data_IF_603736354878
#
_entry.id   IF_603736354878
#
_cell.length_a   1.000
_cell.length_b   1.000
_cell.length_c   1.000
_cell.angle_alpha   90.00
_cell.angle_beta   90.00
_cell.angle_gamma   90.00
#
_symmetry.space_group_name_H-M   'P 1'
#
loop_
_entity.id
_entity.type
_entity.pdbx_description
1 polymer ?
#
# COMPACT_ATOMS: atom_id res chain seq x y z
N UNK A 1 -31.22 12.35 1.94
CA UNK A 1 -30.99 10.65 1.91
C UNK A 1 -30.87 10.38 0.99
N UNK A 2 -29.47 10.18 0.34
CA UNK A 2 -28.97 9.54 -0.48
C UNK A 2 -28.69 7.90 -0.20
N UNK A 3 -29.40 7.11 -1.09
CA UNK A 3 -29.40 5.45 -0.77
C UNK A 3 -28.59 5.14 -0.83
N UNK A 4 -28.11 4.23 0.13
CA UNK A 4 -26.27 3.44 0.07
C UNK A 4 -26.47 2.53 -0.69
N UNK A 5 -25.53 2.59 -2.33
CA UNK A 5 -25.17 1.62 -3.20
C UNK A 5 -24.70 1.27 -2.59
N UNK A 6 -25.25 -0.58 -2.63
CA UNK A 6 -24.00 -1.33 -2.15
C UNK A 6 -23.03 -1.48 -3.53
N UNK A 7 -21.62 -1.19 -3.33
CA UNK A 7 -20.47 -0.61 -4.17
C UNK A 7 -19.81 -2.42 -4.62
N UNK A 8 -20.28 -3.25 -4.27
CA UNK A 8 -19.74 -4.62 -4.08
C UNK A 8 -18.17 -5.05 -4.31
N UNK A 9 -17.66 -4.16 -2.90
CA UNK A 9 -16.47 -4.05 -2.48
C UNK A 9 -16.03 -5.36 -1.38
N UNK A 10 -16.85 -6.40 -1.92
CA UNK A 10 -16.50 -7.67 -1.29
C UNK A 10 -15.44 -8.13 -0.91
N UNK A 11 -14.87 -8.21 0.00
CA UNK A 11 -13.57 -9.34 0.51
C UNK A 11 -14.17 -10.36 -0.23
N UNK A 12 -12.88 -10.98 -0.67
CA UNK A 12 -13.78 -12.86 -0.80
C UNK A 12 -14.28 -13.59 0.40
N UNK A 13 -15.48 -14.15 0.56
CA UNK A 13 -16.19 -14.91 1.02
C UNK A 13 -15.23 -16.19 1.89
N UNK A 14 -14.60 -15.76 2.87
CA UNK A 14 -13.51 -17.08 3.51
C UNK A 14 -14.88 -17.69 3.81
N UNK A 15 -14.80 -19.30 3.91
CA UNK A 15 -15.89 -20.32 3.93
C UNK A 15 -16.12 -20.64 5.33
N UNK A 16 -15.58 -19.64 5.91
CA UNK A 16 -16.66 -19.73 7.14
C UNK A 16 -17.51 -18.14 8.03
N UNK A 17 -18.57 -17.83 7.57
CA UNK A 17 -19.58 -16.90 7.32
C UNK A 17 -19.33 -15.43 8.21
N UNK A 18 -18.26 -15.07 8.36
CA UNK A 18 -17.82 -13.96 8.96
C UNK A 18 -16.99 -12.81 8.17
N UNK A 19 -17.49 -12.95 6.74
CA UNK A 19 -17.09 -11.65 6.35
C UNK A 19 -17.28 -10.16 6.51
N UNK A 20 -16.32 -9.68 7.35
CA UNK A 20 -17.06 -8.64 7.74
C UNK A 20 -17.48 -7.66 6.77
N UNK A 21 -18.69 -7.06 6.65
CA UNK A 21 -19.45 -6.03 5.65
C UNK A 21 -19.17 -5.06 5.67
N UNK A 22 -18.32 -4.33 4.37
CA UNK A 22 -17.58 -3.02 4.60
C UNK A 22 -18.77 -1.89 4.84
N UNK A 23 -19.97 -2.49 4.53
CA UNK A 23 -21.43 -1.04 4.90
C UNK A 23 -21.23 -0.87 6.21
N UNK A 24 -21.09 -1.79 7.22
CA UNK A 24 -20.91 -1.46 8.81
C UNK A 24 -20.03 0.05 9.00
N UNK A 25 -18.79 -0.22 8.61
CA UNK A 25 -17.50 0.12 8.64
C UNK A 25 -17.88 2.04 8.17
N UNK A 26 -17.91 2.25 7.44
CA UNK A 26 -18.30 3.55 6.60
C UNK A 26 -19.05 4.18 7.50
N UNK A 27 -20.68 4.20 8.01
CA UNK A 27 -21.17 5.22 8.85
C UNK A 27 -20.15 4.91 10.25
N UNK A 28 -20.10 3.84 10.48
CA UNK A 28 -19.64 3.86 12.08
C UNK A 28 -18.41 4.73 11.94
N UNK A 29 -17.24 5.07 10.60
CA UNK A 29 -16.24 5.97 10.65
C UNK A 29 -16.65 7.03 10.60
N UNK A 30 -17.38 7.64 9.76
CA UNK A 30 -18.15 8.45 9.73
C UNK A 30 -18.89 9.20 10.90
N UNK A 31 -19.15 8.37 11.58
CA UNK A 31 -19.93 8.45 13.15
C UNK A 31 -18.23 9.07 14.06
N UNK A 32 -17.46 8.38 14.10
CA UNK A 32 -16.06 8.66 14.79
C UNK A 32 -15.38 9.32 14.84
N UNK A 33 -15.11 9.86 13.14
CA UNK A 33 -13.81 10.15 12.61
C UNK A 33 -15.02 10.86 11.40
N UNK A 34 -15.16 11.79 11.64
CA UNK A 34 -16.21 12.86 10.30
C UNK A 34 -15.05 13.49 9.02
N UNK A 35 -13.82 13.54 10.15
CA UNK A 35 -13.48 14.53 8.79
C UNK A 35 -12.17 13.16 8.15
N UNK A 36 -12.45 12.20 8.03
CA UNK A 36 -11.72 11.06 7.90
C UNK A 36 -12.11 10.92 6.22
N UNK A 37 -10.69 10.65 5.22
CA UNK A 37 -10.56 10.37 3.90
C UNK A 37 -11.08 8.78 3.92
N UNK A 38 -12.26 8.30 3.28
CA UNK A 38 -12.64 7.03 2.94
C UNK A 38 -11.73 6.36 1.57
N UNK A 39 -10.11 6.07 1.69
CA UNK A 39 -9.95 5.75 0.22
C UNK A 39 -10.12 3.94 0.25
N UNK A 40 -10.79 3.91 -1.40
CA UNK A 40 -10.93 1.97 -1.75
C UNK A 40 -9.73 1.97 -2.16
N UNK A 41 -9.14 0.62 -2.14
CA UNK A 41 -7.99 0.00 -2.38
C UNK A 41 -8.66 0.29 -3.85
N UNK A 42 -7.42 0.64 -4.75
CA UNK A 42 -7.45 0.26 -6.46
C UNK A 42 -7.11 -1.04 -6.88
N UNK A 43 -6.62 -2.19 -5.95
CA UNK A 43 -6.40 -3.23 -6.31
C UNK A 43 -7.95 -3.97 -6.02
N UNK A 44 -8.82 -3.42 -5.06
CA UNK A 44 -9.97 -4.00 -4.81
C UNK A 44 -11.06 -3.62 -6.19
N UNK A 45 -10.85 -2.66 -6.52
CA UNK A 45 -11.40 -2.10 -7.54
C UNK A 45 -11.09 -2.94 -8.91
N UNK A 46 -10.18 -3.11 -9.00
CA UNK A 46 -9.75 -3.66 -10.19
C UNK A 46 -10.06 -5.28 -10.06
N UNK A 47 -10.04 -5.86 -8.83
CA UNK A 47 -10.59 -7.31 -8.80
C UNK A 47 -11.84 -7.55 -8.90
N UNK A 48 -13.12 -6.22 -8.24
CA UNK A 48 -14.39 -6.33 -8.77
C UNK A 48 -14.74 -6.05 -10.58
N UNK A 49 -13.92 -4.95 -11.10
CA UNK A 49 -13.60 -4.66 -12.44
C UNK A 49 -13.70 -5.84 -13.63
N UNK A 50 -12.57 -7.08 -12.78
CA UNK A 50 -12.06 -8.20 -13.18
C UNK A 50 -13.18 -9.11 -13.75
N UNK A 51 -14.37 -9.15 -12.78
CA UNK A 51 -15.86 -9.94 -13.02
C UNK A 51 -16.40 -10.01 -13.89
N UNK A 52 -16.20 -8.64 -14.39
CA UNK A 52 -17.36 -7.90 -15.55
C UNK A 52 -16.75 -7.85 -17.05
N UNK A 53 -15.27 -7.44 -16.80
CA UNK A 53 -14.36 -6.75 -17.90
C UNK A 53 -12.95 -7.01 -17.51
N UNK A 54 -12.79 -8.06 -18.38
CA UNK A 54 -10.95 -8.89 -18.30
C UNK A 54 -10.00 -8.36 -19.23
N UNK A 55 -8.97 -8.37 -18.97
CA UNK A 55 -7.72 -8.06 -19.92
C UNK A 55 -7.02 -6.77 -19.36
N UNK A 56 -5.97 -6.89 -19.64
CA UNK A 56 -4.92 -6.13 -19.06
C UNK A 56 -5.12 -4.56 -19.37
N UNK A 57 -5.60 -4.03 -20.74
CA UNK A 57 -6.34 -3.06 -21.13
C UNK A 57 -7.12 -1.86 -19.90
N UNK A 58 -7.79 -2.96 -19.35
CA UNK A 58 -8.95 -2.29 -18.89
C UNK A 58 -7.99 -1.99 -16.99
N UNK A 59 -7.10 -3.10 -17.05
CA UNK A 59 -5.76 -2.40 -15.92
C UNK A 59 -5.61 -1.43 -16.12
N UNK A 60 -4.60 -1.41 -17.48
CA UNK A 60 -3.83 0.07 -17.15
C UNK A 60 -4.37 1.15 -17.44
N UNK A 61 -6.22 0.95 -17.97
CA UNK A 61 -6.87 2.49 -17.81
C UNK A 61 -7.12 2.56 -16.60
N UNK A 62 -7.26 1.56 -15.82
CA UNK A 62 -8.22 2.11 -14.64
C UNK A 62 -6.69 2.78 -13.28
N UNK A 63 -5.61 1.90 -13.48
CA UNK A 63 -4.26 2.75 -13.68
C UNK A 63 -3.68 4.46 -13.38
N UNK A 64 -4.22 4.38 -14.71
CA UNK A 64 -4.00 5.43 -15.74
C UNK A 64 -4.88 6.70 -15.10
N UNK A 65 -6.45 6.10 -14.90
CA UNK A 65 -7.21 7.12 -14.32
C UNK A 65 -6.85 7.59 -12.35
N UNK A 66 -6.44 6.27 -11.94
CA UNK A 66 -6.44 6.60 -10.66
C UNK A 66 -5.24 7.16 -10.06
N UNK A 67 -4.25 6.86 -10.79
CA UNK A 67 -2.88 8.20 -11.09
C UNK A 67 -3.10 10.03 -11.33
N UNK A 68 -4.16 9.76 -12.19
CA UNK A 68 -4.50 11.13 -12.93
C UNK A 68 -4.37 12.14 -11.52
N UNK A 69 -3.48 13.04 -11.53
CA UNK A 69 -3.60 14.17 -10.27
C UNK A 69 -4.19 15.44 -10.67
N UNK A 70 -4.72 15.18 -11.86
CA UNK A 70 -5.57 16.68 -12.33
C UNK A 70 -7.14 16.04 -12.44
N UNK A 71 -7.92 16.96 -12.46
CA UNK A 71 -9.31 16.38 -13.07
C UNK A 71 -9.44 16.42 -14.92
N UNK A 72 -8.88 17.38 -15.33
CA UNK A 72 -8.87 17.11 -16.64
C UNK A 72 -8.05 16.35 -17.12
N UNK A 73 -7.25 15.89 -16.92
CA UNK A 73 -6.28 14.75 -17.07
C UNK A 73 -7.12 13.42 -16.56
N UNK A 74 -7.84 13.19 -15.58
CA UNK A 74 -8.82 11.99 -14.96
C UNK A 74 -9.74 11.59 -16.08
N UNK A 75 -10.42 12.72 -16.58
CA UNK A 75 -11.61 13.02 -17.71
C UNK A 75 -11.97 12.86 -18.96
N UNK A 76 -9.89 13.62 -19.76
CA UNK A 76 -9.64 12.40 -20.81
C UNK A 76 -9.24 11.57 -20.96
N UNK A 77 -8.63 10.44 -19.20
CA UNK A 77 -8.87 8.97 -19.50
C UNK A 77 -10.00 8.67 -19.12
N UNK A 78 -10.89 9.35 -18.80
CA UNK A 78 -13.00 8.71 -18.47
C UNK A 78 -13.21 8.45 -20.50
N UNK A 79 -13.02 9.58 -20.78
CA UNK A 79 -13.62 9.57 -22.27
C UNK A 79 -12.84 8.41 -23.19
N UNK A 80 -11.54 8.81 -23.01
CA UNK A 80 -10.93 7.06 -23.43
C UNK A 80 -11.16 5.98 -23.32
N UNK A 81 -11.83 5.67 -21.88
CA UNK A 81 -11.83 4.45 -21.82
C UNK A 81 -13.19 4.39 -22.23
N UNK A 82 -14.39 4.92 -22.04
CA UNK A 82 -15.69 5.36 -23.24
C UNK A 82 -15.38 4.88 -24.58
N UNK A 83 -14.69 5.95 -25.07
CA UNK A 83 -14.09 5.43 -26.38
C UNK A 83 -13.87 3.46 -26.50
N UNK A 84 -13.03 3.28 -25.43
CA UNK A 84 -12.63 1.91 -25.61
C UNK A 84 -13.96 0.77 -25.36
N UNK A 85 -14.74 1.41 -24.24
CA UNK A 85 -15.80 0.53 -24.04
C UNK A 85 -16.40 1.51 -22.86
N UNK A 86 -17.99 1.84 -23.05
CA UNK A 86 -18.72 2.35 -22.52
C UNK A 86 -19.58 1.94 -21.38
N UNK A 87 -19.81 0.16 -21.54
CA UNK A 87 -20.37 -0.37 -19.93
C UNK A 87 -19.42 -0.03 -19.30
N UNK A 88 -17.90 -0.01 -19.32
CA UNK A 88 -16.92 -0.09 -18.80
C UNK A 88 -16.72 1.54 -17.62
N UNK A 89 -16.77 2.42 -18.28
CA UNK A 89 -16.60 3.62 -17.86
C UNK A 89 -18.29 3.83 -17.12
N UNK A 90 -19.17 3.45 -17.55
CA UNK A 90 -20.68 3.87 -16.93
C UNK A 90 -20.42 3.11 -15.20
N UNK A 91 -20.02 1.84 -15.63
CA UNK A 91 -19.95 0.70 -14.65
C UNK A 91 -18.54 1.44 -13.44
N UNK A 92 -17.44 2.02 -13.89
CA UNK A 92 -16.86 2.54 -12.95
C UNK A 92 -16.91 4.34 -12.46
N UNK A 93 -17.94 4.87 -13.27
CA UNK A 93 -18.83 5.88 -12.60
C UNK A 93 -19.27 5.98 -11.61
N UNK A 94 -19.91 5.08 -11.00
CA UNK A 94 -20.90 4.61 -10.37
C UNK A 94 -20.14 4.69 -8.45
N UNK A 95 -18.72 4.67 -9.06
CA UNK A 95 -17.71 4.96 -7.79
C UNK A 95 -17.28 6.31 -7.66
N UNK A 96 -17.63 6.93 -6.63
CA UNK A 96 -17.11 8.39 -6.70
C UNK A 96 -15.49 8.30 -6.53
N UNK A 97 -15.31 9.75 -7.91
CA UNK A 97 -13.86 9.73 -7.95
C UNK A 97 -12.93 9.93 -6.35
N UNK A 98 -12.92 10.86 -5.74
CA UNK A 98 -12.91 11.04 -4.53
C UNK A 98 -12.34 9.76 -3.79
N UNK A 99 -12.81 8.24 -3.78
CA UNK A 99 -12.16 7.34 -2.61
C UNK A 99 -10.54 6.42 -3.59
N UNK A 100 -11.01 6.99 -4.86
CA UNK A 100 -10.11 5.89 -5.60
C UNK A 100 -8.91 6.80 -6.76
N UNK A 101 -9.11 8.09 -6.94
CA UNK A 101 -8.06 8.85 -7.63
C UNK A 101 -7.57 9.90 -7.08
N UNK A 102 -6.47 10.02 -7.17
CA UNK A 102 -5.71 11.22 -7.15
C UNK A 102 -5.98 12.11 -7.46
N UNK A 103 -6.70 12.74 -8.46
CA UNK A 103 -7.37 13.95 -9.03
C UNK A 103 -8.10 14.46 -8.11
N UNK A 104 -8.76 14.03 -7.14
CA UNK A 104 -9.88 14.17 -6.21
C UNK A 104 -9.47 13.73 -4.51
N UNK A 105 -8.89 13.70 -4.58
CA UNK A 105 -8.07 13.40 -3.34
C UNK A 105 -7.99 15.22 -2.78
N UNK A 106 -8.52 15.57 -1.35
CA UNK A 106 -7.91 16.83 -1.14
C UNK A 106 -6.65 17.24 -0.87
N UNK A 107 -5.63 16.15 -0.78
CA UNK A 107 -4.59 16.58 -0.54
C UNK A 107 -4.38 16.58 1.24
N UNK A 108 -5.42 16.33 2.43
CA UNK A 108 -5.42 16.99 3.91
C UNK A 108 -4.72 15.48 4.28
N UNK A 109 -4.60 14.45 3.51
CA UNK A 109 -3.82 13.36 4.46
C UNK A 109 -2.19 13.52 3.89
N UNK A 110 -2.15 13.92 3.32
CA UNK A 110 -0.26 14.26 2.46
C UNK A 110 -0.07 12.90 1.83
N UNK A 111 -0.75 11.64 1.13
CA UNK A 111 -0.06 10.97 1.18
C UNK A 111 -1.29 10.24 -0.32
N UNK A 112 -0.83 9.83 -1.53
CA UNK A 112 -0.72 9.47 -2.69
C UNK A 112 -1.02 8.07 -2.69
N UNK A 113 -1.06 7.54 -1.58
CA UNK A 113 -1.21 5.76 -1.77
C UNK A 113 -2.65 5.21 -2.35
N UNK A 114 -2.23 4.67 -3.19
CA UNK A 114 -3.45 4.08 -3.89
C UNK A 114 -3.85 2.60 -3.53
N UNK A 115 -3.03 2.00 -2.95
CA UNK A 115 -2.97 0.37 -2.67
C UNK A 115 -2.89 0.02 -0.80
N UNK A 116 -2.89 -0.97 -0.76
CA UNK A 116 -3.31 -1.33 0.77
C UNK A 116 -1.76 -2.29 1.37
N UNK A 117 -0.82 -1.33 0.70
CA UNK A 117 0.78 -2.33 0.76
C UNK A 117 0.81 -2.05 2.40
N UNK A 118 0.73 -1.24 3.35
CA UNK A 118 1.10 -0.85 4.65
C UNK A 118 0.38 -1.93 5.24
N UNK A 119 -1.18 -2.33 5.09
CA UNK A 119 -1.41 -3.07 5.69
C UNK A 119 -1.50 -4.78 5.53
N UNK A 120 -0.75 -4.45 4.28
CA UNK A 120 0.10 -6.30 3.59
C UNK A 120 1.28 -6.73 4.44
N UNK A 121 2.07 -5.60 4.58
CA UNK A 121 3.28 -5.21 5.61
C UNK A 121 3.29 -5.63 6.78
N UNK A 122 2.05 -4.71 7.01
CA UNK A 122 1.62 -4.81 9.13
C UNK A 122 1.35 -6.97 8.83
N UNK A 123 0.11 -7.68 8.05
CA UNK A 123 -0.25 -8.47 8.49
C UNK A 123 0.94 -9.67 7.99
N UNK A 124 1.61 -9.09 7.00
CA UNK A 124 3.08 -10.25 6.71
C UNK A 124 3.91 -10.50 8.08
N UNK A 125 3.85 -9.38 8.91
CA UNK A 125 5.18 -9.40 10.02
C UNK A 125 4.07 -9.78 11.35
N UNK A 126 3.02 -10.18 11.26
CA UNK A 126 2.02 -10.97 12.40
C UNK A 126 1.85 -12.08 12.47
N UNK A 127 2.19 -12.69 10.98
CA UNK A 127 1.78 -13.71 10.45
C UNK A 127 1.77 -14.68 11.47
N UNK A 128 3.16 -14.93 11.59
CA UNK A 128 3.74 -16.26 12.57
C UNK A 128 3.09 -16.29 14.35
N UNK A 129 2.40 -14.81 14.53
CA UNK A 129 1.98 -14.38 15.80
C UNK A 129 0.60 -14.59 15.71
N UNK A 130 -0.36 -14.51 15.08
CA UNK A 130 -1.89 -14.24 14.95
C UNK A 130 -2.54 -15.54 15.14
N UNK A 131 -2.15 -16.23 14.76
CA UNK A 131 -2.62 -18.04 15.40
C UNK A 131 -2.26 -18.39 16.79
N UNK A 132 -1.37 -17.34 17.46
CA UNK A 132 -1.27 -18.36 18.89
C UNK A 132 -1.99 -17.61 19.62
N UNK A 133 -2.52 -18.29 21.00
CA UNK A 133 -2.91 -18.18 22.01
C UNK A 133 -2.83 -16.80 22.63
N UNK A 134 -4.00 -15.81 23.08
CA UNK A 134 -4.25 -14.64 23.03
C UNK A 134 -2.81 -13.99 23.27
N UNK A 135 -2.35 -14.58 25.11
CA UNK A 135 -1.34 -13.64 25.26
C UNK A 135 0.00 -14.38 24.66
N UNK A 136 0.34 -15.28 24.25
CA UNK A 136 1.67 -15.50 23.22
C UNK A 136 1.28 -14.44 21.84
N UNK A 137 0.49 -14.16 21.67
CA UNK A 137 -0.15 -13.43 20.14
C UNK A 137 0.66 -11.59 20.78
N UNK A 138 0.06 -11.54 21.66
CA UNK A 138 0.03 -10.22 22.64
C UNK A 138 1.71 -10.02 22.62
N UNK A 139 2.51 -10.94 23.43
CA UNK A 139 3.85 -11.29 23.46
C UNK A 139 4.76 -11.02 21.94
N UNK A 140 4.12 -11.77 20.91
CA UNK A 140 4.95 -11.90 19.65
C UNK A 140 4.49 -10.11 19.02
N UNK A 141 3.56 -9.83 19.00
CA UNK A 141 3.45 -8.35 18.71
C UNK A 141 4.58 -7.23 19.72
N UNK A 142 4.20 -7.41 20.84
CA UNK A 142 5.50 -6.56 21.56
C UNK A 142 6.80 -6.67 21.28
N UNK A 143 7.24 -8.05 21.20
CA UNK A 143 8.86 -7.97 20.80
C UNK A 143 8.96 -7.45 19.37
N UNK A 144 8.13 -7.65 18.25
CA UNK A 144 7.92 -7.08 16.83
C UNK A 144 8.07 -6.08 17.25
N UNK A 145 7.51 -5.12 17.97
CA UNK A 145 7.33 -3.26 17.86
C UNK A 145 8.78 -3.14 18.51
N UNK A 146 9.06 -3.26 19.91
CA UNK A 146 10.63 -3.54 20.43
C UNK A 146 11.32 -3.64 19.51
N UNK A 147 11.60 -4.99 18.75
CA UNK A 147 12.75 -5.37 17.63
C UNK A 147 12.78 -3.97 16.55
N UNK A 148 11.23 -3.86 16.31
CA UNK A 148 11.13 -2.39 15.11
C UNK A 148 11.67 -1.23 15.48
N UNK A 149 11.63 -0.58 16.65
CA UNK A 149 11.90 0.34 17.05
C UNK A 149 13.23 0.72 17.17
N UNK A 150 13.43 -0.40 17.79
CA UNK A 150 15.38 -0.46 18.21
C UNK A 150 16.05 -0.27 16.92
N UNK A 151 15.66 -1.27 15.85
CA UNK A 151 16.28 -1.00 14.25
C UNK A 151 16.21 0.26 13.57
N UNK A 152 14.61 1.18 13.71
CA UNK A 152 14.78 2.11 13.40
C UNK A 152 15.54 3.46 13.79
N UNK A 153 15.24 3.23 15.14
CA UNK A 153 16.71 4.34 15.80
C UNK A 153 17.72 3.89 15.31
N UNK A 154 18.60 2.94 15.32
CA UNK A 154 19.76 2.69 15.12
C UNK A 154 19.83 3.20 13.40
N UNK A 155 19.21 3.42 12.52
CA UNK A 155 18.91 4.27 11.11
C UNK A 155 18.55 5.30 11.58
N UNK A 156 18.10 5.63 11.94
CA UNK A 156 18.04 7.42 12.88
C UNK A 156 19.08 8.01 13.27
N UNK A 157 19.62 7.15 14.15
CA UNK A 157 21.13 7.59 14.46
C UNK A 157 22.23 7.54 13.48
N UNK A 158 22.55 7.09 12.18
CA UNK A 158 23.43 6.62 11.17
C UNK A 158 22.81 7.99 10.04
N UNK A 159 21.77 8.32 10.49
CA UNK A 159 20.99 9.83 9.03
C UNK A 159 21.51 10.95 9.71
N UNK A 160 22.01 11.75 8.51
CA UNK A 160 22.02 12.90 8.83
C UNK A 160 21.68 13.99 8.38
N UNK A 161 20.50 13.74 7.19
CA UNK A 161 19.74 14.85 6.43
C UNK A 161 18.63 14.81 6.71
N UNK A 162 17.79 16.12 6.50
CA UNK A 162 16.76 16.70 6.74
C UNK A 162 15.79 15.95 6.40
N UNK A 163 15.82 14.76 5.92
CA UNK A 163 14.33 14.06 5.38
C UNK A 163 14.62 12.72 5.36
N UNK A 164 13.92 11.83 5.75
CA UNK A 164 13.68 10.38 6.09
C UNK A 164 15.01 9.36 4.97
N UNK A 165 15.09 8.47 4.93
CA UNK A 165 16.08 8.09 3.70
C UNK A 165 15.32 7.37 2.61
N UNK A 166 13.83 7.40 3.03
CA UNK A 166 12.78 7.02 1.56
C UNK A 166 12.32 8.61 1.00
N UNK A 167 12.16 9.37 2.20
CA UNK A 167 11.77 10.43 1.28
C UNK A 167 13.00 10.63 0.59
N UNK A 168 13.77 11.01 1.02
CA UNK A 168 14.81 11.95 0.76
C UNK A 168 15.53 10.96 -0.63
N UNK A 169 15.57 9.72 -0.65
CA UNK A 169 15.71 8.86 -2.12
C UNK A 169 14.37 8.93 -3.00
N UNK A 170 13.29 9.37 -2.49
CA UNK A 170 12.22 9.80 -3.54
C UNK A 170 12.34 11.09 -4.43
N UNK A 171 12.52 12.06 -3.63
CA UNK A 171 13.48 12.98 -3.14
C UNK A 171 14.06 13.67 -4.74
N UNK A 172 14.94 13.20 -4.41
CA UNK A 172 16.24 12.42 -5.47
C UNK A 172 15.48 12.34 -6.61
N UNK A 173 14.70 11.13 -6.63
CA UNK A 173 13.76 10.70 -8.75
C UNK A 173 13.10 12.14 -8.50
N UNK A 174 12.65 13.15 -7.82
CA UNK A 174 11.99 14.20 -8.41
C UNK A 174 12.64 15.64 -9.26
N UNK A 175 14.29 15.62 -8.27
CA UNK A 175 14.95 16.54 -8.56
C UNK A 175 15.57 16.17 -10.11
N UNK A 176 16.03 14.56 -10.19
CA UNK A 176 16.63 14.46 -11.27
C UNK A 176 15.34 14.84 -12.55
N UNK A 177 14.33 15.22 -12.05
CA UNK A 177 12.98 15.16 -13.50
C UNK A 177 13.07 16.65 -13.66
N UNK A 178 13.04 17.50 -12.33
CA UNK A 178 13.05 18.88 -12.40
C UNK A 178 13.99 19.54 -13.03
N UNK A 179 15.31 18.65 -13.59
CA UNK A 179 16.22 19.39 -14.15
C UNK A 179 16.21 19.16 -15.73
N UNK A 180 15.09 18.78 -15.91
CA UNK A 180 14.57 18.74 -17.57
C UNK A 180 13.07 19.92 -17.54
N UNK A 181 12.65 20.47 -16.42
CA UNK A 181 12.06 21.41 -17.08
C UNK A 181 12.30 22.63 -17.21
N UNK A 182 11.85 23.63 -17.96
CA UNK A 182 11.74 24.75 -18.12
C UNK A 182 11.49 25.91 -17.32
N UNK A 183 11.67 27.02 -16.94
CA UNK A 183 10.90 27.54 -16.18
C UNK A 183 10.70 29.01 -16.79
N UNK A 184 9.86 29.55 -16.94
CA UNK A 184 9.29 30.90 -16.90
C UNK A 184 8.95 32.25 -15.60
N UNK A 185 9.51 32.87 -15.58
CA UNK A 185 9.10 33.55 -14.11
C UNK A 185 8.65 35.04 -14.76
N UNK A 186 7.07 35.23 -13.77
CA UNK A 186 6.66 36.33 -13.90
C UNK A 186 6.68 37.66 -13.31
N UNK A 187 8.15 37.75 -12.16
CA UNK A 187 8.51 38.91 -11.62
C UNK A 187 8.27 38.49 -10.12
N UNK A 188 7.22 37.60 -9.72
CA UNK A 188 6.90 37.46 -8.23
C UNK A 188 7.11 36.10 -7.99
N UNK A 189 6.26 35.56 -6.85
CA UNK A 189 6.11 34.39 -6.62
C UNK A 189 5.16 33.42 -7.77
N UNK A 190 5.36 33.51 -8.50
CA UNK A 190 4.62 32.78 -9.77
C UNK A 190 5.57 32.36 -10.88
N UNK A 191 5.27 31.07 -11.20
CA UNK A 191 6.56 30.34 -12.42
C UNK A 191 5.62 29.52 -13.48
N UNK A 192 5.53 30.03 -14.82
CA UNK A 192 5.34 29.11 -15.56
C UNK A 192 6.41 28.02 -16.07
N UNK A 193 6.06 26.83 -15.30
CA UNK A 193 7.14 25.42 -15.67
C UNK A 193 6.42 24.33 -16.83
N UNK A 194 7.43 24.28 -17.76
CA UNK A 194 6.98 23.05 -18.94
C UNK A 194 7.99 21.68 -18.17
N UNK A 195 7.20 20.46 -19.02
CA UNK A 195 8.19 19.40 -18.96
C UNK A 195 9.12 19.45 -19.99
N UNK A 196 10.01 18.39 -20.08
CA UNK A 196 11.11 18.65 -21.42
C UNK A 196 10.17 18.25 -22.62
N UNK A 197 10.75 19.14 -23.41
CA UNK A 197 10.96 19.58 -25.10
C UNK A 197 9.62 18.76 -25.85
N UNK A 198 8.30 19.56 -26.03
CA UNK A 198 7.61 19.10 -26.94
C UNK A 198 6.80 20.72 -27.22
N UNK A 199 6.45 21.01 -28.45
CA UNK A 199 5.63 22.39 -28.25
C UNK A 199 4.29 22.10 -27.86
N UNK A 200 3.85 21.19 -27.80
CA UNK A 200 2.37 20.33 -26.81
C UNK A 200 2.56 19.98 -25.41
N UNK A 201 3.78 20.47 -24.59
CA UNK A 201 3.95 19.59 -23.31
C UNK A 201 3.55 20.55 -22.80
N UNK A 202 2.36 19.98 -21.53
CA UNK A 202 1.54 20.61 -20.87
C UNK A 202 2.14 21.56 -19.94
N UNK A 203 1.89 22.93 -19.76
CA UNK A 203 2.62 23.58 -18.52
C UNK A 203 1.87 23.83 -17.49
N UNK A 204 2.93 24.20 -16.02
CA UNK A 204 1.96 24.21 -14.73
C UNK A 204 2.09 25.54 -14.08
N UNK A 205 1.41 25.80 -13.97
CA UNK A 205 1.76 26.90 -13.11
C UNK A 205 2.08 26.62 -11.19
N UNK A 206 3.40 27.39 -11.00
CA UNK A 206 3.81 26.94 -9.68
C UNK A 206 3.39 28.38 -8.84
N UNK A 207 3.40 28.20 -7.72
CA UNK A 207 3.01 29.33 -6.61
C UNK A 207 3.65 29.30 -5.47
N UNK A 208 4.99 29.73 -5.63
CA UNK A 208 5.97 29.25 -4.38
C UNK A 208 5.49 29.82 -2.98
N UNK A 209 4.82 30.89 -3.06
CA UNK A 209 4.27 31.71 -2.00
C UNK A 209 2.79 30.58 -1.18
N UNK A 210 2.46 30.29 -2.18
CA UNK A 210 1.01 29.19 -1.51
C UNK A 210 1.95 27.68 -1.61
N UNK A 211 3.23 27.78 -1.74
CA UNK A 211 3.23 26.13 -2.24
C UNK A 211 2.73 24.95 -2.62
N UNK A 212 1.80 25.49 -4.07
CA UNK A 212 1.06 25.16 -4.59
C UNK A 212 1.69 25.00 -6.01
N UNK A 213 0.90 23.69 -6.99
CA UNK A 213 1.81 23.06 -8.00
C UNK A 213 -0.06 23.13 -9.24
N UNK A 214 -0.18 23.74 -10.19
CA UNK A 214 -1.40 23.39 -10.49
C UNK A 214 -1.19 21.87 -11.19
N UNK A 215 -0.49 20.90 -11.10
CA UNK A 215 -0.08 19.69 -11.14
C UNK A 215 -0.70 19.04 -10.13
N UNK A 216 -0.88 19.35 -9.16
CA UNK A 216 -1.80 18.95 -7.18
C UNK A 216 -0.55 18.16 -6.67
N UNK A 217 0.13 17.50 -8.04
CA UNK A 217 1.78 16.55 -6.76
C UNK A 217 1.73 17.15 -5.55
N UNK A 218 2.36 18.30 -5.32
CA UNK A 218 2.77 18.70 -4.06
C UNK A 218 1.63 18.95 -2.91
N UNK A 219 0.27 19.27 -3.35
CA UNK A 219 -0.57 19.03 -2.32
C UNK A 219 -0.82 17.56 -2.26
N UNK A 220 -0.89 16.74 -3.08
CA UNK A 220 -1.32 15.54 -2.57
C UNK A 220 -0.42 14.68 -1.94
N UNK A 221 1.17 14.97 -2.25
CA UNK A 221 2.23 13.95 -1.59
C UNK A 221 2.95 15.09 -0.72
N UNK A 222 3.13 16.26 -0.17
CA UNK A 222 3.21 17.20 0.30
C UNK A 222 5.12 17.20 0.14
N UNK A 223 5.51 16.61 -1.00
CA UNK A 223 6.22 17.40 -1.71
C UNK A 223 6.46 17.99 -2.38
N UNK A 224 7.40 19.09 -3.04
CA UNK A 224 7.33 19.39 -4.36
C UNK A 224 7.42 19.12 -4.99
N UNK A 225 6.95 18.83 -6.45
CA UNK A 225 6.74 18.12 -7.77
C UNK A 225 7.95 19.15 -8.32
N UNK A 226 7.90 18.22 -9.39
CA UNK A 226 9.54 18.21 -10.25
C UNK A 226 9.17 19.93 -11.07
N UNK A 227 7.75 20.21 -11.36
CA UNK A 227 7.78 22.25 -11.54
C UNK A 227 8.23 22.72 -10.55
N UNK A 228 7.58 22.48 -8.84
CA UNK A 228 8.35 23.33 -7.99
C UNK A 228 9.41 23.30 -7.87
N UNK A 229 10.18 22.07 -8.12
CA UNK A 229 11.84 22.05 -7.43
C UNK A 229 12.16 22.73 -8.88
N UNK A 230 11.37 22.95 -9.91
CA UNK A 230 12.68 23.59 -10.71
C UNK A 230 12.66 25.46 -10.32
N UNK A 231 11.56 25.53 -10.18
CA UNK A 231 10.95 27.20 -9.33
C UNK A 231 11.84 27.21 -8.56
N UNK A 232 11.74 26.80 -7.60
CA UNK A 232 12.64 27.10 -6.30
C UNK A 232 14.15 27.07 -6.92
N UNK A 233 14.57 26.54 -7.39
CA UNK A 233 16.33 26.27 -7.94
C UNK A 233 16.06 27.56 -9.06
N UNK A 234 15.22 28.10 -9.61
CA UNK A 234 15.41 29.35 -10.21
C UNK A 234 15.57 30.31 -9.19
N UNK A 235 14.70 30.26 -8.35
CA UNK A 235 14.69 31.67 -7.21
C UNK A 235 15.92 31.46 -6.46
N UNK A 236 16.05 30.63 -6.19
CA UNK A 236 17.82 30.36 -5.38
C UNK A 236 18.17 31.07 -4.05
N UNK A 237 16.81 30.66 -3.50
CA UNK A 237 17.10 31.39 -1.70
C UNK A 237 17.01 29.84 -0.86
N UNK A 238 16.11 28.70 -0.76
CA UNK A 238 16.32 28.02 0.47
C UNK A 238 16.25 26.44 -1.16
N UNK A 239 17.01 25.55 -0.38
CA UNK A 239 17.54 24.12 -0.96
C UNK A 239 16.04 23.59 -0.85
N UNK A 240 15.51 22.57 -1.82
CA UNK A 240 14.00 22.49 -2.16
C UNK A 240 13.58 21.65 -0.96
N UNK A 241 14.47 20.74 -0.11
CA UNK A 241 13.95 20.10 0.89
C UNK A 241 13.35 20.83 2.36
N UNK A 242 13.58 21.86 2.02
CA UNK A 242 13.06 22.77 2.85
C UNK A 242 11.69 23.05 2.57
N UNK A 243 11.09 23.23 1.42
CA UNK A 243 9.98 23.51 1.08
C UNK A 243 9.22 21.83 1.48
N UNK A 244 9.46 20.61 1.88
CA UNK A 244 8.47 19.52 2.31
C UNK A 244 7.87 19.50 3.50
N UNK A 245 7.03 18.66 3.10
CA UNK A 245 6.05 18.71 4.58
C UNK A 245 6.68 18.22 5.93
N UNK A 246 6.34 18.52 6.87
CA UNK A 246 7.21 18.14 7.86
C UNK A 246 7.25 16.84 8.55
N UNK A 247 6.21 16.31 7.71
CA UNK A 247 6.04 14.19 8.42
C UNK A 247 6.73 13.88 7.53
N UNK A 248 7.69 13.99 6.13
CA UNK A 248 8.49 13.52 5.82
C UNK A 248 10.20 13.56 6.27
N UNK A 249 10.51 14.70 7.63
CA UNK A 249 11.64 15.21 7.88
C UNK A 249 12.09 14.18 8.84
N UNK A 250 13.27 14.08 9.29
CA UNK A 250 14.22 13.19 10.46
C UNK A 250 13.48 13.76 11.75
N UNK A 251 13.17 14.76 12.02
CA UNK A 251 12.63 15.09 13.26
C UNK A 251 11.61 14.41 13.78
N UNK A 252 10.53 14.78 12.59
CA UNK A 252 8.87 14.32 13.26
C UNK A 252 9.46 12.71 13.00
N UNK A 253 10.12 11.88 12.21
CA UNK A 253 10.48 10.43 12.57
C UNK A 253 10.68 10.19 14.08
N UNK A 254 11.90 10.66 14.31
CA UNK A 254 12.23 10.58 15.81
C UNK A 254 11.03 11.16 17.10
N UNK A 255 10.32 11.76 16.53
CA UNK A 255 9.13 12.09 17.18
C UNK A 255 8.19 11.29 17.42
N UNK A 256 7.71 10.33 16.38
CA UNK A 256 6.74 9.39 16.01
C UNK A 256 7.69 7.82 16.69
N UNK A 257 8.94 7.98 16.51
CA UNK A 257 10.09 6.77 17.73
C UNK A 257 9.74 6.62 18.88
N UNK A 258 9.45 7.73 19.66
CA UNK A 258 10.12 8.66 20.66
C UNK A 258 9.30 7.69 21.98
N UNK A 259 8.35 7.06 22.07
CA UNK A 259 7.79 6.36 22.94
C UNK A 259 8.23 4.59 22.76
N UNK A 260 8.80 4.56 23.63
CA UNK A 260 9.02 2.66 23.76
C UNK A 260 7.97 1.92 24.43
N UNK A 261 8.26 0.76 23.90
CA UNK A 261 7.92 -0.46 24.31
C UNK A 261 8.25 -0.98 25.43
N UNK A 262 7.95 -1.34 26.68
CA UNK A 262 8.70 -0.93 28.04
C UNK A 262 8.73 -3.27 27.96
N UNK A 263 9.95 -3.57 28.33
CA UNK A 263 10.09 -4.81 28.72
C UNK A 263 9.20 -5.53 29.78
N UNK A 264 8.33 -6.76 29.40
CA UNK A 264 7.67 -7.13 31.07
C UNK A 264 8.47 -8.74 31.54
N UNK A 265 8.34 -8.95 32.58
CA UNK A 265 8.99 -9.99 33.36
C UNK A 265 8.30 -11.29 32.22
N UNK A 266 8.67 -12.34 32.65
CA UNK A 266 8.03 -13.93 31.89
C UNK A 266 6.97 -14.05 33.03
N UNK A 267 6.31 -15.46 32.72
CA UNK A 267 4.96 -15.49 33.21
C UNK A 267 5.23 -16.01 34.93
N UNK A 268 6.63 -16.37 35.24
CA UNK A 268 6.57 -16.61 36.52
C UNK A 268 6.74 -15.50 37.39
N UNK A 269 6.71 -14.21 36.70
CA UNK A 269 6.73 -13.25 37.66
C UNK A 269 5.82 -11.99 37.62
N UNK A 270 4.71 -12.67 36.53
CA UNK A 270 3.39 -11.66 36.39
C UNK A 270 2.64 -11.84 37.80
N UNK A 271 1.88 -10.63 38.18
CA UNK A 271 1.15 -10.74 39.23
C UNK A 271 -0.19 -10.97 39.19
N UNK A 272 -0.75 -11.71 40.05
CA UNK A 272 -2.06 -12.60 40.17
C UNK A 272 -3.20 -11.34 39.24
N UNK A 273 -3.33 -11.94 38.19
CA UNK A 273 -4.89 -11.00 38.29
C UNK A 273 -5.92 -10.43 38.93
N UNK A 274 -5.79 -9.28 39.51
CA UNK A 274 -7.48 -8.69 40.44
C UNK A 274 -8.90 -9.01 39.60
N UNK A 275 -8.32 -8.90 38.33
CA UNK A 275 -10.26 -9.56 37.68
C UNK A 275 -10.67 -10.21 37.86
N UNK A 276 -11.68 -10.47 38.46
CA UNK A 276 -12.47 -11.80 39.09
C UNK A 276 -12.46 -12.88 37.66
N UNK A 277 -12.66 -12.29 36.96
CA UNK A 277 -13.13 -12.92 35.07
C UNK A 277 -12.05 -14.01 34.91
N UNK A 278 -12.48 -15.32 34.94
CA UNK A 278 -11.93 -16.58 34.44
C UNK A 278 -11.51 -16.50 32.67
N UNK A 279 -10.76 -16.57 32.18
CA UNK A 279 -10.44 -16.60 30.95
C UNK A 279 -10.24 -18.16 30.33
N UNK A 280 -11.53 -18.33 29.73
CA UNK A 280 -11.96 -20.07 29.87
C UNK A 280 -11.51 -20.13 28.21
N UNK A 281 -10.78 -21.18 27.99
CA UNK A 281 -9.86 -21.81 26.88
C UNK A 281 -11.08 -21.28 26.17
N UNK A 282 -10.79 -20.91 24.69
CA UNK A 282 -11.92 -20.97 23.30
C UNK A 282 -12.09 -22.58 23.32
N UNK A 283 -14.01 -22.30 22.95
CA UNK A 283 -14.03 -23.84 22.34
C UNK A 283 -13.09 -24.28 20.96
N UNK A 284 -12.47 -25.72 21.50
CA UNK A 284 -11.99 -26.19 20.42
C UNK A 284 -12.63 -26.50 19.00
N UNK A 285 -12.84 -25.89 18.11
CA UNK A 285 -14.04 -26.33 17.03
C UNK A 285 -12.58 -26.98 15.89
N UNK A 286 -12.90 -28.15 15.55
CA UNK A 286 -12.16 -28.44 14.66
C UNK A 286 -12.16 -27.67 13.07
N UNK A 287 -11.88 -26.94 11.92
CA UNK A 287 -11.86 -26.40 11.10
C UNK A 287 -12.13 -27.53 10.26
N UNK A 288 -12.75 -27.58 9.45
CA UNK A 288 -12.91 -28.52 7.94
C UNK A 288 -11.82 -28.30 7.09
N UNK A 289 -11.28 -29.16 7.37
CA UNK A 289 -9.39 -29.37 6.53
C UNK A 289 -8.88 -28.66 7.17
N UNK A 290 -7.21 -28.24 6.42
CA UNK A 290 -6.05 -27.80 7.14
C UNK A 290 -6.09 -26.32 6.91
N UNK A 291 -5.86 -25.98 8.75
CA UNK A 291 -6.06 -24.18 8.63
C UNK A 291 -4.98 -23.38 7.48
N UNK A 292 -5.20 -22.91 6.73
CA UNK A 292 -4.22 -21.76 6.23
C UNK A 292 -3.64 -20.69 7.20
N UNK A 293 -2.16 -20.76 7.01
CA UNK A 293 -1.73 -20.03 7.95
C UNK A 293 -1.41 -18.75 7.22
N UNK A 294 -1.85 -18.64 5.71
CA UNK A 294 -1.91 -17.61 4.81
C UNK A 294 -3.41 -17.67 3.93
N UNK A 295 -3.58 -16.24 3.60
CA UNK A 295 -5.20 -16.18 2.46
C UNK A 295 -4.33 -16.83 1.20
N UNK A 296 -5.12 -17.31 0.50
CA UNK A 296 -5.20 -17.82 -1.00
C UNK A 296 -4.76 -16.69 -2.01
N UNK A 297 -3.45 -16.35 -2.18
CA UNK A 297 -3.13 -15.16 -2.87
C UNK A 297 -4.19 -15.46 -4.27
N UNK A 298 -4.77 -14.42 -4.81
CA UNK A 298 -5.33 -14.18 -6.20
C UNK A 298 -4.28 -14.16 -7.43
N UNK A 299 -5.11 -14.75 -8.54
CA UNK A 299 -4.19 -15.19 -9.59
C UNK A 299 -3.18 -13.76 -10.10
N UNK A 300 -3.90 -12.61 -9.90
CA UNK A 300 -2.66 -11.81 -9.61
C UNK A 300 -1.58 -11.66 -8.75
N UNK A 301 -1.67 -11.55 -7.80
CA UNK A 301 -1.19 -11.36 -6.37
C UNK A 301 0.47 -12.58 -6.69
N UNK A 302 -0.33 -13.86 -7.59
CA UNK A 302 0.98 -14.78 -8.12
C UNK A 302 1.59 -14.36 -9.03
N UNK A 303 1.11 -13.64 -10.11
CA UNK A 303 1.69 -13.12 -11.01
C UNK A 303 3.17 -11.33 -11.13
N UNK A 304 2.30 -11.37 -9.78
CA UNK A 304 3.57 -9.99 -9.07
C UNK A 304 4.57 -10.69 -8.67
N UNK A 305 4.19 -11.71 -7.68
CA UNK A 305 5.45 -12.62 -7.04
C UNK A 305 6.23 -13.37 -8.08
N UNK A 306 5.81 -13.66 -9.50
CA UNK A 306 6.55 -14.54 -10.60
C UNK A 306 6.68 -13.77 -11.53
N UNK A 307 8.10 -13.07 -10.78
CA UNK A 307 9.00 -13.13 -12.00
C UNK A 307 9.21 -14.09 -13.10
N UNK A 308 8.65 -14.34 -13.82
CA UNK A 308 8.82 -15.44 -15.12
C UNK A 308 7.96 -16.84 -14.72
N UNK A 309 6.83 -16.77 -13.90
CA UNK A 309 5.37 -17.54 -14.60
C UNK A 309 6.22 -18.89 -13.67
N UNK A 310 7.31 -18.86 -13.28
CA UNK A 310 7.43 -20.27 -12.10
C UNK A 310 8.10 -20.32 -11.16
N UNK A 311 7.60 -20.90 -10.33
CA UNK A 311 8.00 -21.19 -8.70
C UNK A 311 9.43 -21.57 -8.57
N UNK A 312 10.54 -21.14 -8.51
CA UNK A 312 11.53 -22.03 -8.20
C UNK A 312 12.05 -22.81 -7.76
N UNK A 313 12.16 -24.06 -7.98
CA UNK A 313 12.84 -25.37 -7.61
C UNK A 313 13.84 -25.09 -6.97
N UNK A 314 14.51 -24.09 -6.64
CA UNK A 314 15.96 -23.99 -5.80
C UNK A 314 16.08 -24.42 -4.15
N UNK A 315 16.25 -25.57 -3.84
CA UNK A 315 16.04 -26.29 -2.49
C UNK A 315 14.96 -27.15 -2.71
N UNK A 316 14.00 -27.74 -3.66
CA UNK A 316 13.39 -28.90 -3.23
C UNK A 316 13.83 -29.79 -3.79
N UNK A 317 14.48 -30.67 -2.82
CA UNK A 317 14.61 -32.51 -2.74
C UNK A 317 13.61 -32.97 -3.04
N UNK A 318 14.00 -33.33 -4.52
CA UNK A 318 12.90 -34.80 -5.07
C UNK A 318 13.11 -35.85 -4.61
N UNK A 319 11.71 -36.43 -4.13
CA UNK A 319 11.44 -37.55 -3.06
C UNK A 319 11.05 -38.34 -4.84
N UNK A 320 11.82 -39.91 -4.52
CA UNK A 320 11.04 -40.51 -6.02
C UNK A 320 10.16 -41.18 -5.40
N UNK A 321 9.17 -41.32 -6.06
CA UNK A 321 7.77 -41.76 -5.85
C UNK A 321 8.02 -43.42 -5.78
N UNK A 322 8.84 -44.23 -6.62
CA UNK A 322 9.29 -45.90 -6.36
C UNK A 322 9.57 -46.00 -5.15
N UNK A 323 10.87 -45.73 -4.82
CA UNK A 323 11.55 -46.25 -3.60
C UNK A 323 11.71 -45.25 -2.54
N UNK A 324 10.52 -43.94 -2.70
CA UNK A 324 10.69 -43.11 -1.08
C UNK A 324 11.76 -42.13 -0.76
N UNK A 325 13.00 -42.81 -1.67
CA UNK A 325 14.29 -41.58 -1.16
C UNK A 325 14.20 -40.67 -1.60
N UNK A 326 14.69 -39.43 -0.80
CA UNK A 326 15.44 -38.20 -1.38
C UNK A 326 16.57 -38.53 -2.46
N UNK A 327 16.44 -36.73 -3.48
CA UNK A 327 17.75 -37.12 -4.52
C UNK A 327 17.47 -37.09 -6.25
N UNK A 328 16.14 -37.94 -6.25
CA UNK A 328 16.01 -37.85 -7.84
C UNK A 328 14.22 -38.67 -8.07
N UNK A 329 13.61 -38.74 -8.76
CA UNK A 329 13.07 -38.82 -9.02
C UNK A 329 12.32 -40.50 -9.77
N UNK A 330 11.53 -40.88 -10.42
CA UNK A 330 10.38 -42.16 -10.27
C UNK A 330 11.22 -42.56 -11.87
N UNK A 331 11.61 -41.46 -12.91
CA UNK A 331 12.09 -41.57 -13.92
C UNK A 331 13.58 -42.23 -13.99
N UNK A 332 14.61 -41.45 -13.08
CA UNK A 332 16.01 -41.72 -12.76
C UNK A 332 16.32 -43.29 -11.96
N UNK A 333 14.98 -43.56 -11.31
CA UNK A 333 15.28 -44.12 -9.89
C UNK A 333 15.50 -45.82 -10.80
N UNK A 334 17.02 -45.97 -10.10
CA UNK A 334 17.74 -47.35 -10.24
C UNK A 334 17.11 -48.33 -9.03
N UNK A 335 16.62 -47.91 -7.89
CA UNK A 335 16.42 -48.72 -6.74
C UNK A 335 14.58 -50.14 -7.23
N UNK A 336 14.86 -50.79 -6.57
CA UNK A 336 14.19 -51.90 -6.39
C UNK A 336 12.82 -51.62 -6.12
N UNK A 337 11.11 -51.85 -6.30
CA UNK A 337 10.00 -51.37 -6.15
C UNK A 337 9.75 -52.07 -5.08
N UNK A 338 9.48 -51.13 -3.59
CA UNK A 338 9.12 -51.94 -2.72
C UNK A 338 7.87 -52.82 -2.42
N UNK A 339 7.70 -54.26 -1.92
CA UNK A 339 7.14 -54.97 -1.98
C UNK A 339 5.97 -54.64 -0.79
N UNK A 340 4.82 -54.53 -1.37
CA UNK A 340 3.71 -54.24 -0.62
C UNK A 340 3.34 -55.63 0.42
N UNK A 341 3.44 -55.38 2.07
CA UNK A 341 3.04 -56.53 3.19
C UNK A 341 2.08 -55.77 3.00
N UNK A 342 0.63 -56.59 3.07
CA UNK A 342 -0.62 -56.76 3.84
C UNK A 342 -0.74 -56.59 4.64
#
# INVERSE_FOLDING_TARGET
>A
MEKEKDWGLKRERDRDGDGDDVQGLIPALEKVFPCAEHRFCLRHIHENMKQKFRGKAYKDMLWKLATSSTVEYFEMNMEELKKFNADAQLWLSEIPPKHWSKSHFSGRAISDVLLNNMCEVFNSRILDGRDKPIINMLEYIRETLMRRIVNVIAVQDKWDKLLTPNADKMFETIKEKASKCTVKWNGENHYQVAGPSSPMTPQFVVDLGRRTCTCRKWEITGMPCKHAVAAIWEKDLDPPEAYVHPIYTLEMWKKVYKFKVYPVNGPCLWPKSIVPTTLIAPKYHRPIGRPKKARKKSTFELEEVTKGGRLSKKGTIKTCQKCKLPGHNSRTCTGPKPVQQS
#
